data_IF_955608899947
#
_entry.id   IF_955608899947
#
_cell.length_a   1.000
_cell.length_b   1.000
_cell.length_c   1.000
_cell.angle_alpha   90.00
_cell.angle_beta   90.00
_cell.angle_gamma   90.00
#
_symmetry.space_group_name_H-M   'P 1'
#
loop_
_entity.id
_entity.type
_entity.pdbx_description
1 polymer ?
#
# COMPACT_ATOMS: atom_id res chain seq x y z
N UNK A 1 43.71 -37.60 -28.86
CA UNK A 1 44.55 -36.68 -29.29
C UNK A 1 45.69 -36.99 -28.54
N UNK A 2 47.25 -36.41 -29.33
CA UNK A 2 48.68 -37.63 -28.33
C UNK A 2 48.60 -36.14 -27.20
N UNK A 3 48.59 -37.27 -26.09
CA UNK A 3 49.00 -36.94 -24.79
C UNK A 3 50.33 -36.35 -23.97
N UNK A 4 51.30 -36.29 -25.56
CA UNK A 4 52.32 -35.32 -25.33
C UNK A 4 52.30 -34.09 -25.87
N UNK A 5 51.10 -34.20 -26.67
CA UNK A 5 51.17 -32.51 -27.29
C UNK A 5 49.86 -31.56 -26.16
N UNK A 6 49.38 -32.36 -25.77
CA UNK A 6 48.39 -31.92 -24.48
C UNK A 6 49.26 -31.72 -23.50
N UNK A 7 50.04 -32.43 -23.17
CA UNK A 7 51.73 -31.83 -22.12
C UNK A 7 52.13 -30.61 -22.52
N UNK A 8 52.39 -30.32 -23.46
CA UNK A 8 52.89 -29.38 -23.98
C UNK A 8 51.68 -27.75 -23.43
N UNK A 9 51.02 -28.44 -24.26
CA UNK A 9 50.22 -27.35 -23.83
C UNK A 9 49.61 -26.87 -22.44
N UNK A 10 49.46 -27.97 -21.53
CA UNK A 10 49.45 -27.44 -20.06
C UNK A 10 50.57 -27.11 -19.54
N UNK A 11 51.81 -26.97 -20.20
CA UNK A 11 53.07 -26.92 -19.67
C UNK A 11 53.15 -25.14 -19.88
N UNK A 12 52.26 -24.64 -20.99
CA UNK A 12 52.93 -23.42 -21.55
C UNK A 12 53.44 -23.17 -22.79
N UNK A 13 54.34 -24.61 -23.12
CA UNK A 13 55.17 -24.73 -24.02
C UNK A 13 54.78 -25.29 -25.54
N UNK A 14 52.88 -24.81 -26.02
CA UNK A 14 53.18 -25.39 -27.02
C UNK A 14 53.00 -24.47 -28.18
N UNK A 15 53.59 -24.20 -29.29
CA UNK A 15 53.71 -23.18 -30.64
C UNK A 15 52.05 -22.52 -30.51
N UNK A 16 51.99 -21.80 -31.69
CA UNK A 16 50.87 -21.02 -31.94
C UNK A 16 49.70 -21.88 -32.67
N UNK A 17 50.41 -22.66 -33.62
CA UNK A 17 49.96 -23.55 -34.37
C UNK A 17 49.16 -24.85 -33.64
N UNK A 18 49.90 -25.65 -32.40
CA UNK A 18 49.80 -26.54 -31.61
C UNK A 18 48.25 -26.04 -30.84
N UNK A 19 48.83 -24.81 -30.31
CA UNK A 19 47.53 -24.33 -29.32
C UNK A 19 46.47 -24.30 -30.24
N UNK A 20 46.42 -23.99 -31.73
CA UNK A 20 44.86 -23.68 -32.64
C UNK A 20 44.46 -24.86 -32.47
N UNK A 21 45.44 -25.83 -33.06
CA UNK A 21 44.97 -27.81 -33.16
C UNK A 21 44.37 -28.00 -31.83
N UNK A 22 44.97 -27.51 -30.66
CA UNK A 22 43.92 -28.47 -29.99
C UNK A 22 42.52 -27.20 -29.00
N UNK A 23 42.39 -26.01 -29.27
CA UNK A 23 41.52 -25.52 -29.22
C UNK A 23 40.04 -26.04 -30.73
N UNK A 24 40.58 -26.13 -31.24
CA UNK A 24 39.62 -26.58 -32.82
C UNK A 24 39.32 -27.82 -32.12
N UNK A 25 40.35 -29.27 -31.69
CA UNK A 25 39.76 -30.46 -31.42
C UNK A 25 39.26 -30.33 -29.71
N UNK A 26 39.48 -29.54 -28.55
CA UNK A 26 38.36 -29.17 -27.36
C UNK A 26 36.69 -28.90 -28.02
N UNK A 27 36.79 -28.10 -28.78
CA UNK A 27 35.58 -27.91 -29.47
C UNK A 27 34.63 -28.25 -29.73
N UNK A 28 35.25 -29.79 -30.65
CA UNK A 28 34.42 -30.85 -31.72
C UNK A 28 33.97 -31.48 -31.13
N UNK A 29 34.07 -31.70 -29.27
CA UNK A 29 32.97 -32.93 -29.34
C UNK A 29 33.51 -32.62 -27.29
N UNK A 30 32.31 -32.24 -26.48
CA UNK A 30 32.66 -32.68 -25.22
C UNK A 30 33.46 -33.21 -24.53
N UNK A 31 33.52 -34.35 -25.28
CA UNK A 31 34.59 -35.78 -24.39
C UNK A 31 35.78 -35.06 -24.64
N UNK A 32 36.23 -34.55 -25.35
CA UNK A 32 37.57 -33.61 -25.76
C UNK A 32 37.81 -32.52 -24.25
N UNK A 33 36.82 -32.05 -24.40
CA UNK A 33 36.64 -31.21 -23.17
C UNK A 33 37.38 -31.59 -21.69
N UNK A 34 36.48 -32.45 -21.46
CA UNK A 34 36.90 -33.19 -20.12
C UNK A 34 38.18 -34.59 -19.94
N UNK A 35 38.14 -34.92 -21.04
CA UNK A 35 39.67 -35.24 -21.70
C UNK A 35 41.01 -34.09 -21.03
N UNK A 36 40.63 -33.27 -21.66
CA UNK A 36 41.50 -31.48 -21.74
C UNK A 36 41.59 -31.72 -19.69
N UNK A 37 40.74 -31.43 -19.37
CA UNK A 37 40.10 -31.52 -18.16
C UNK A 37 40.83 -32.06 -16.89
N UNK A 38 40.51 -33.46 -17.59
CA UNK A 38 41.52 -34.26 -16.56
C UNK A 38 42.87 -33.89 -16.54
N UNK A 39 43.35 -34.28 -17.04
CA UNK A 39 44.89 -34.10 -17.84
C UNK A 39 45.30 -32.53 -17.04
N UNK A 40 44.80 -31.86 -17.19
CA UNK A 40 45.17 -30.71 -16.51
C UNK A 40 44.81 -30.77 -14.67
N UNK A 41 44.12 -31.17 -14.63
CA UNK A 41 43.94 -31.58 -13.12
C UNK A 41 45.23 -32.70 -12.60
N UNK A 42 45.25 -33.11 -13.27
CA UNK A 42 46.51 -34.44 -13.03
C UNK A 42 48.08 -33.41 -13.25
N UNK A 43 48.41 -32.56 -14.01
CA UNK A 43 49.26 -31.74 -13.48
C UNK A 43 49.15 -30.50 -13.21
N UNK A 44 48.20 -30.08 -12.56
CA UNK A 44 48.20 -29.16 -11.02
C UNK A 44 48.19 -30.27 -9.78
N UNK A 45 48.12 -30.87 -9.62
CA UNK A 45 48.83 -31.96 -8.64
C UNK A 45 49.72 -32.20 -8.64
N UNK A 46 50.33 -32.84 -9.50
CA UNK A 46 52.03 -32.96 -9.71
C UNK A 46 53.01 -31.72 -9.11
N UNK A 47 52.42 -30.53 -10.04
CA UNK A 47 52.70 -29.16 -9.50
C UNK A 47 52.80 -29.10 -8.03
N UNK A 48 51.80 -29.26 -7.12
CA UNK A 48 52.00 -29.27 -6.30
C UNK A 48 52.40 -30.12 -5.14
N UNK A 49 52.81 -31.25 -5.58
CA UNK A 49 54.38 -32.42 -4.98
C UNK A 49 55.44 -31.92 -5.60
N UNK A 50 55.40 -31.25 -6.33
CA UNK A 50 57.24 -30.71 -6.70
C UNK A 50 57.65 -29.06 -5.82
N UNK A 51 56.83 -28.41 -5.27
CA UNK A 51 57.29 -27.44 -4.68
C UNK A 51 58.23 -27.62 -3.75
N UNK A 52 59.36 -27.47 -3.62
CA UNK A 52 60.24 -27.77 -2.88
C UNK A 52 60.02 -27.44 -1.09
N UNK A 53 60.02 -28.45 -0.04
CA UNK A 53 59.85 -28.84 1.29
C UNK A 53 60.22 -27.49 1.95
N UNK A 54 60.01 -26.48 2.04
CA UNK A 54 60.16 -25.20 2.72
C UNK A 54 61.00 -26.00 3.93
N UNK A 55 62.44 -25.75 4.06
CA UNK A 55 63.08 -26.28 5.13
C UNK A 55 62.81 -25.41 6.57
N UNK A 56 61.67 -25.57 6.81
CA UNK A 56 61.64 -24.84 8.55
C UNK A 56 62.51 -24.84 9.37
N UNK A 57 63.65 -23.45 8.97
CA UNK A 57 64.60 -23.30 10.01
C UNK A 57 63.75 -22.97 11.47
N UNK A 58 63.87 -24.46 12.61
CA UNK A 58 63.30 -23.70 14.24
C UNK A 58 63.99 -22.74 14.46
N UNK A 59 63.24 -21.75 14.29
CA UNK A 59 63.66 -20.71 15.25
C UNK A 59 62.92 -21.07 16.52
N UNK A 60 64.37 -21.09 17.69
CA UNK A 60 63.54 -21.64 19.20
C UNK A 60 62.78 -21.20 19.48
N UNK A 61 62.09 -21.94 20.31
CA UNK A 61 60.50 -22.08 20.08
C UNK A 61 60.52 -20.61 21.98
N UNK A 62 60.10 -19.87 21.66
CA UNK A 62 59.71 -18.80 22.39
C UNK A 62 58.71 -19.60 23.63
N UNK A 63 58.76 -19.74 24.32
CA UNK A 63 57.39 -20.52 24.85
C UNK A 63 56.27 -19.16 24.93
N UNK A 64 54.97 -19.23 24.32
CA UNK A 64 54.04 -18.39 23.58
C UNK A 64 52.72 -18.64 25.70
N UNK A 65 53.39 -17.84 26.21
CA UNK A 65 52.84 -17.70 27.51
C UNK A 65 51.23 -17.20 27.15
N UNK A 66 50.60 -18.66 28.32
CA UNK A 66 49.04 -18.58 27.67
C UNK A 66 48.75 -17.24 27.77
N UNK A 67 48.85 -16.26 28.41
CA UNK A 67 48.63 -14.72 28.70
C UNK A 67 48.55 -14.18 27.60
N UNK A 68 49.69 -14.11 27.05
CA UNK A 68 50.12 -13.80 25.25
C UNK A 68 48.67 -14.26 24.02
N UNK A 69 48.53 -15.65 24.27
CA UNK A 69 47.48 -16.04 23.68
C UNK A 69 45.89 -15.57 23.59
N UNK A 70 45.81 -15.51 24.91
CA UNK A 70 44.80 -14.67 25.99
C UNK A 70 44.18 -13.32 25.35
N UNK A 71 45.43 -12.16 25.23
CA UNK A 71 45.67 -11.06 24.49
C UNK A 71 45.28 -11.11 23.33
N UNK A 72 45.81 -11.68 22.25
CA UNK A 72 45.58 -11.44 21.05
C UNK A 72 44.10 -11.74 20.42
N UNK A 73 43.53 -12.98 21.26
CA UNK A 73 42.09 -13.45 21.30
C UNK A 73 41.75 -12.24 22.01
N UNK A 74 42.04 -11.66 22.87
CA UNK A 74 41.05 -10.63 23.47
C UNK A 74 40.84 -9.53 22.05
N UNK A 75 42.17 -9.40 21.59
CA UNK A 75 42.41 -8.10 20.56
C UNK A 75 41.16 -8.46 19.29
N UNK A 76 41.59 -9.58 19.02
CA UNK A 76 40.54 -10.38 17.48
C UNK A 76 38.87 -10.36 18.20
N UNK A 77 38.51 -10.34 19.43
CA UNK A 77 37.18 -10.25 19.94
C UNK A 77 36.54 -9.19 19.60
N UNK A 78 38.00 -7.74 20.22
CA UNK A 78 37.68 -6.49 19.98
C UNK A 78 37.39 -5.58 18.72
N UNK A 79 37.82 -6.12 17.84
CA UNK A 79 37.80 -5.98 16.36
C UNK A 79 36.43 -6.22 15.82
N UNK A 80 36.16 -7.86 16.29
CA UNK A 80 34.08 -8.31 15.73
C UNK A 80 33.29 -7.73 16.19
N UNK A 81 33.85 -7.18 17.99
CA UNK A 81 32.68 -6.57 18.29
C UNK A 81 32.66 -4.61 18.03
N UNK A 82 34.04 -4.38 17.57
CA UNK A 82 33.72 -3.04 17.01
C UNK A 82 32.83 -3.26 15.42
N UNK A 83 33.54 -3.95 14.88
CA UNK A 83 32.76 -3.97 13.46
C UNK A 83 31.17 -4.86 13.63
N UNK A 84 30.55 -5.03 14.66
CA UNK A 84 29.55 -5.63 14.52
C UNK A 84 28.52 -4.33 15.47
N UNK A 85 29.14 -3.82 16.29
CA UNK A 85 29.15 -2.79 16.70
C UNK A 85 28.53 -1.06 16.00
N UNK A 86 29.35 -1.84 15.00
CA UNK A 86 30.08 -0.33 13.62
C UNK A 86 28.57 -0.89 12.73
N UNK A 87 28.10 -2.37 12.12
CA UNK A 87 27.23 -2.72 11.89
C UNK A 87 26.21 -2.21 12.14
N UNK A 88 25.68 -2.85 13.56
CA UNK A 88 24.67 -2.26 13.74
C UNK A 88 24.04 -0.93 14.17
N UNK A 89 25.52 -0.17 14.35
CA UNK A 89 25.05 1.38 14.40
C UNK A 89 24.70 1.93 12.86
N UNK A 90 25.35 1.42 11.83
CA UNK A 90 25.54 1.65 10.55
C UNK A 90 24.14 1.18 10.21
N UNK A 91 23.52 0.23 10.44
CA UNK A 91 21.92 -0.52 9.57
C UNK A 91 21.15 0.45 10.49
N UNK A 92 21.30 1.08 12.17
CA UNK A 92 20.14 1.94 12.85
C UNK A 92 20.18 3.06 11.93
N UNK A 93 21.24 3.44 11.65
CA UNK A 93 21.40 5.13 11.07
C UNK A 93 21.32 4.75 10.10
N UNK A 94 21.05 4.08 9.04
CA UNK A 94 20.91 3.93 7.86
C UNK A 94 19.59 3.00 7.45
N UNK A 95 18.54 2.89 8.42
CA UNK A 95 17.08 2.94 7.96
C UNK A 95 16.79 4.22 7.96
N UNK A 96 17.28 4.67 6.88
CA UNK A 96 16.72 5.40 5.60
C UNK A 96 15.37 5.00 5.91
N UNK A 97 14.59 6.00 6.43
CA UNK A 97 13.13 6.23 6.60
C UNK A 97 13.02 6.61 4.57
N UNK A 98 13.29 5.24 4.09
CA UNK A 98 12.54 5.24 2.78
C UNK A 98 11.07 5.15 3.09
N UNK A 99 10.54 6.78 2.78
CA UNK A 99 9.04 7.49 2.48
C UNK A 99 8.58 5.85 1.76
N UNK A 100 8.01 5.58 2.16
CA UNK A 100 6.88 4.49 1.86
C UNK A 100 6.42 5.41 0.65
N UNK A 101 5.93 5.68 -0.75
CA UNK A 101 5.71 6.29 -1.83
C UNK A 101 4.16 6.50 -1.51
N UNK A 102 3.98 7.35 -1.43
CA UNK A 102 2.33 7.47 -1.38
C UNK A 102 1.55 7.53 -2.73
N UNK A 103 0.46 6.43 -2.79
CA UNK A 103 -0.51 6.49 -3.38
C UNK A 103 -1.60 6.96 -3.22
N UNK A 104 -2.00 7.35 -4.46
CA UNK A 104 -3.50 8.29 -4.58
C UNK A 104 -4.67 8.03 -5.75
N UNK A 105 -5.71 7.53 -4.89
CA UNK A 105 -6.96 6.66 -5.87
C UNK A 105 -7.72 7.69 -5.59
N UNK A 106 -8.48 8.25 -6.82
CA UNK A 106 -9.76 9.18 -6.88
C UNK A 106 -10.50 8.44 -7.37
N UNK A 107 -11.67 8.50 -6.89
CA UNK A 107 -12.81 7.95 -7.67
C UNK A 107 -13.87 9.23 -8.62
N UNK A 108 -13.88 9.94 -9.89
CA UNK A 108 -14.27 10.35 -10.37
C UNK A 108 -15.81 10.79 -10.32
N UNK A 109 -16.24 11.63 -10.35
CA UNK A 109 -17.69 12.11 -10.18
C UNK A 109 -18.62 11.20 -11.13
N UNK A 110 -19.41 10.60 -10.21
CA UNK A 110 -20.48 9.48 -10.42
C UNK A 110 -20.03 8.42 -10.22
N UNK A 111 -18.73 7.80 -10.24
CA UNK A 111 -18.18 6.42 -9.74
C UNK A 111 -17.80 6.45 -8.69
N UNK A 112 -17.35 4.77 -8.57
CA UNK A 112 -16.72 4.08 -7.22
C UNK A 112 -15.65 3.41 -6.96
N UNK A 113 -14.90 2.81 -6.27
CA UNK A 113 -13.84 2.64 -6.30
C UNK A 113 -13.80 1.81 -5.23
N UNK A 114 -13.44 0.63 -5.50
CA UNK A 114 -13.04 -0.52 -4.51
C UNK A 114 -11.41 -0.55 -4.24
N UNK A 115 -11.24 -0.81 -3.03
CA UNK A 115 -9.16 -0.90 -3.11
C UNK A 115 -9.00 -1.95 -1.82
N UNK A 116 -7.80 -2.67 -2.09
CA UNK A 116 -7.75 -3.88 -0.91
C UNK A 116 -6.26 -2.70 -0.45
N UNK A 117 -6.50 -2.39 0.49
CA UNK A 117 -5.22 -2.15 1.42
C UNK A 117 -3.90 -3.22 1.28
N UNK A 118 -2.87 -3.03 1.63
CA UNK A 118 -1.74 -3.70 2.36
C UNK A 118 -1.63 -4.96 3.07
N UNK A 119 -2.54 -3.94 4.34
CA UNK A 119 -2.68 -4.52 5.58
C UNK A 119 -4.36 -5.47 5.57
N UNK A 120 -4.84 -5.65 4.38
CA UNK A 120 -6.09 -6.15 4.32
C UNK A 120 -6.88 -5.53 4.23
N UNK A 121 -7.32 -4.20 5.15
CA UNK A 121 -8.28 -3.78 5.28
C UNK A 121 -9.19 -3.33 3.86
N UNK A 122 -9.83 -3.41 3.35
CA UNK A 122 -10.81 -3.15 2.19
C UNK A 122 -11.60 -1.49 2.49
N UNK A 123 -11.48 -0.67 1.60
CA UNK A 123 -11.83 0.73 1.22
C UNK A 123 -12.88 0.68 0.22
N UNK A 124 -14.40 1.48 0.30
CA UNK A 124 -14.76 1.44 -1.00
C UNK A 124 -14.95 3.18 -0.81
N UNK A 125 -14.34 4.09 -1.78
CA UNK A 125 -14.07 5.08 -2.26
C UNK A 125 -15.81 6.00 -3.01
N UNK A 126 -16.58 6.72 -2.89
CA UNK A 126 -17.87 7.33 -3.30
C UNK A 126 -17.27 8.36 -4.28
N UNK A 127 -18.28 8.41 -4.69
CA UNK A 127 -18.02 9.99 -6.47
C UNK A 127 -17.18 10.95 -5.59
N UNK A 128 -16.22 11.83 -6.66
CA UNK A 128 -15.26 12.59 -6.29
C UNK A 128 -14.68 12.55 -4.47
N UNK A 129 -14.38 11.11 -4.45
CA UNK A 129 -13.43 10.71 -3.45
C UNK A 129 -11.95 10.57 -3.53
N UNK A 130 -11.09 11.27 -3.13
CA UNK A 130 -9.63 10.95 -2.97
C UNK A 130 -9.11 10.15 -1.36
N UNK A 131 -8.29 9.31 -1.51
CA UNK A 131 -7.22 8.42 -0.76
C UNK A 131 -6.22 8.14 -0.94
N UNK A 132 -5.34 8.89 -0.26
CA UNK A 132 -3.86 8.25 -0.46
C UNK A 132 -3.85 8.20 1.09
N UNK A 133 -2.32 6.91 0.58
CA UNK A 133 -1.71 6.09 1.52
C UNK A 133 -0.69 5.53 0.73
N UNK A 134 -0.14 4.58 1.48
CA UNK A 134 1.37 4.53 1.92
C UNK A 134 1.46 3.29 1.14
N UNK A 135 2.16 2.77 0.28
CA UNK A 135 2.29 1.90 -0.63
C UNK A 135 2.53 0.05 0.80
N UNK A 136 3.22 0.28 1.69
CA UNK A 136 3.11 -0.29 2.99
C UNK A 136 3.22 0.33 4.20
N UNK A 137 2.30 0.30 4.88
CA UNK A 137 2.62 0.69 6.30
C UNK A 137 3.55 0.34 7.50
N UNK A 138 4.45 1.04 7.24
CA UNK A 138 6.04 0.59 7.97
C UNK A 138 5.93 1.24 9.13
N UNK A 139 4.94 2.13 9.47
CA UNK A 139 5.54 2.69 11.32
C UNK A 139 4.67 2.00 12.16
N UNK A 140 4.14 2.47 13.28
CA UNK A 140 3.17 2.06 14.94
C UNK A 140 2.22 1.89 13.92
N UNK A 141 1.54 2.81 13.06
CA UNK A 141 0.07 2.99 12.72
C UNK A 141 0.13 3.03 11.20
N UNK A 142 -0.65 2.86 10.86
CA UNK A 142 -1.34 2.62 9.57
C UNK A 142 -2.22 3.96 9.57
N UNK A 143 -1.86 4.77 8.36
CA UNK A 143 -2.40 6.09 8.46
C UNK A 143 -2.69 6.30 6.73
N UNK A 144 -4.14 6.75 6.68
CA UNK A 144 -4.33 7.33 5.17
C UNK A 144 -5.22 8.59 5.25
N UNK A 145 -5.17 9.30 4.23
CA UNK A 145 -5.83 10.64 4.11
C UNK A 145 -7.39 10.34 3.18
N UNK A 146 -7.86 10.86 3.45
CA UNK A 146 -9.33 10.73 2.74
C UNK A 146 -9.92 12.02 2.52
N UNK A 147 -10.31 12.43 1.26
CA UNK A 147 -10.69 13.69 0.79
C UNK A 147 -12.06 13.24 0.02
N UNK A 148 -13.41 13.60 1.02
CA UNK A 148 -14.33 12.73 0.39
C UNK A 148 -15.20 11.87 1.07
N UNK A 149 -15.95 10.64 0.38
CA UNK A 149 -16.50 9.75 1.43
C UNK A 149 -16.22 8.30 1.45
N UNK A 150 -15.81 7.61 2.07
CA UNK A 150 -15.27 6.17 2.38
C UNK A 150 -16.06 5.62 3.03
N UNK A 151 -15.97 4.55 2.68
CA UNK A 151 -16.59 2.90 3.69
C UNK A 151 -15.71 2.24 3.84
N UNK A 152 -15.10 1.84 5.14
CA UNK A 152 -13.78 1.14 5.57
C UNK A 152 -14.31 -0.08 6.52
N UNK A 153 -14.06 -0.92 6.06
CA UNK A 153 -13.71 -2.32 6.80
C UNK A 153 -12.00 -3.12 6.93
N UNK A 154 -11.43 -2.55 8.29
CA UNK A 154 -10.61 -2.17 8.80
C UNK A 154 -9.85 -3.74 9.40
N UNK A 155 -8.59 -4.56 9.08
CA UNK A 155 -8.20 -5.32 9.28
C UNK A 155 -8.01 -5.52 10.64
N UNK A 156 -8.13 -6.11 11.41
CA UNK A 156 -8.11 -5.90 12.97
C UNK A 156 -6.95 -6.41 13.76
N UNK A 157 -6.29 -5.00 14.06
CA UNK A 157 -4.70 -5.13 14.29
C UNK A 157 -4.80 -4.27 16.04
N UNK A 158 -4.42 -4.64 17.11
CA UNK A 158 -4.51 -3.81 18.08
C UNK A 158 -3.07 -3.12 18.71
N UNK A 159 -2.14 -3.38 17.86
CA UNK A 159 -0.80 -2.87 18.10
C UNK A 159 -0.59 -1.97 17.58
N UNK A 160 -1.51 -2.12 15.94
CA UNK A 160 -0.88 -1.24 14.81
C UNK A 160 -2.14 -0.50 14.63
N UNK A 161 -2.18 1.05 15.07
CA UNK A 161 -4.13 1.44 14.85
C UNK A 161 -4.40 1.90 13.25
N UNK A 162 -5.55 1.94 13.28
CA UNK A 162 -5.80 2.21 11.59
C UNK A 162 -6.32 3.95 12.34
N UNK A 163 -5.27 4.88 10.71
CA UNK A 163 -6.05 6.48 11.59
C UNK A 163 -6.65 6.51 10.06
N UNK A 164 -7.75 7.03 9.95
CA UNK A 164 -8.57 8.06 8.53
C UNK A 164 -8.60 9.85 8.90
N UNK A 165 -7.32 10.61 8.15
CA UNK A 165 -7.25 11.86 8.50
C UNK A 165 -7.83 12.41 7.13
N UNK A 166 -8.59 13.62 7.95
CA UNK A 166 -9.48 14.02 7.04
C UNK A 166 -8.92 15.98 7.28
N UNK A 167 -9.55 16.72 6.69
CA UNK A 167 -9.51 18.02 6.84
C UNK A 167 -9.95 18.53 7.70
N UNK A 168 -10.98 17.77 8.42
CA UNK A 168 -11.23 18.60 10.24
C UNK A 168 -11.32 17.66 11.03
N UNK A 169 -11.38 16.44 10.92
CA UNK A 169 -11.19 14.86 12.15
C UNK A 169 -9.88 14.24 11.84
N UNK A 170 -9.32 13.38 12.55
CA UNK A 170 -9.00 12.01 12.84
C UNK A 170 -9.60 11.13 13.51
N UNK A 171 -9.84 10.00 12.55
CA UNK A 171 -10.52 8.97 12.85
C UNK A 171 -9.67 7.82 13.26
N UNK A 172 -9.46 7.12 14.27
CA UNK A 172 -8.92 5.99 14.84
C UNK A 172 -9.93 5.07 15.12
N UNK A 173 -9.22 4.09 14.74
CA UNK A 173 -9.69 2.38 15.04
C UNK A 173 -8.88 1.05 14.80
N UNK A 174 -9.26 -0.15 15.97
CA UNK A 174 -8.12 -0.68 15.59
C UNK A 174 -9.20 -2.33 14.72
N UNK A 175 -9.94 -2.58 14.07
CA UNK A 175 -10.50 -3.34 13.63
C UNK A 175 -12.56 -3.31 12.96
N UNK A 176 -12.41 -1.92 12.90
CA UNK A 176 -13.75 -1.58 12.77
C UNK A 176 -14.33 -1.15 11.07
N UNK A 177 -15.67 -1.61 11.43
CA UNK A 177 -16.38 -1.38 10.03
C UNK A 177 -17.48 -0.03 9.96
N UNK A 178 -17.10 1.32 9.49
CA UNK A 178 -17.73 2.27 9.82
C UNK A 178 -17.08 3.23 8.37
N UNK A 179 -18.41 4.41 8.08
CA UNK A 179 -18.31 5.15 7.21
C UNK A 179 -17.83 6.76 7.59
N UNK A 180 -16.77 7.51 6.66
CA UNK A 180 -16.55 8.57 6.95
C UNK A 180 -17.11 9.79 5.68
N UNK A 181 -17.72 10.66 6.02
CA UNK A 181 -18.71 11.73 4.91
C UNK A 181 -17.56 13.03 5.35
N UNK A 182 -16.08 13.55 4.37
CA UNK A 182 -15.62 14.64 4.76
C UNK A 182 -14.82 14.94 3.23
N UNK A 183 -16.06 15.58 2.51
CA UNK A 183 -15.30 16.70 1.55
C UNK A 183 -14.98 18.06 2.21
N UNK A 184 -13.73 18.32 1.44
CA UNK A 184 -12.71 19.43 2.54
C UNK A 184 -13.90 20.59 2.22
N UNK A 185 -14.24 20.62 0.41
CA UNK A 185 -15.66 21.92 0.10
C UNK A 185 -16.31 22.12 1.04
N UNK A 186 -16.74 20.95 1.80
CA UNK A 186 -18.04 20.75 1.86
C UNK A 186 -17.91 21.05 3.66
N UNK A 187 -19.08 22.14 4.39
CA UNK A 187 -19.04 22.11 5.59
C UNK A 187 -19.51 20.79 6.57
N UNK A 188 -20.17 20.11 5.93
CA UNK A 188 -20.49 18.04 6.50
C UNK A 188 -19.75 17.88 6.63
N UNK A 189 -19.13 17.11 8.12
CA UNK A 189 -18.45 16.35 8.57
C UNK A 189 -18.78 14.92 9.14
N UNK A 190 -19.45 14.18 9.10
CA UNK A 190 -19.88 13.07 9.23
C UNK A 190 -19.11 11.39 9.78
N UNK A 191 -19.14 10.97 10.50
CA UNK A 191 -18.63 9.63 10.31
C UNK A 191 -19.22 8.26 11.87
N UNK A 192 -19.77 7.47 11.08
CA UNK A 192 -20.87 6.56 11.26
C UNK A 192 -20.17 5.05 11.63
N UNK A 193 -20.53 4.53 12.52
CA UNK A 193 -19.67 3.37 12.97
C UNK A 193 -21.14 2.25 13.16
N UNK A 194 -20.65 1.27 12.39
CA UNK A 194 -21.21 0.11 12.14
C UNK A 194 -21.17 -1.19 13.15
N UNK A 195 -19.65 -1.39 13.06
CA UNK A 195 -19.06 -2.57 14.05
C UNK A 195 -17.49 -2.30 14.57
N UNK A 196 -17.49 -2.50 15.45
CA UNK A 196 -15.80 -2.53 16.50
C UNK A 196 -16.08 -0.99 17.45
N UNK A 197 -15.07 -0.17 17.53
CA UNK A 197 -14.86 1.10 18.06
C UNK A 197 -14.00 2.13 17.11
N UNK A 198 -14.85 3.61 17.66
CA UNK A 198 -14.29 4.60 16.65
C UNK A 198 -13.51 5.62 17.66
N UNK A 199 -12.64 6.19 18.10
CA UNK A 199 -12.29 7.24 18.32
C UNK A 199 -11.95 8.49 17.25
N UNK A 200 -12.99 9.51 17.48
CA UNK A 200 -12.63 10.77 16.95
C UNK A 200 -11.99 12.02 17.46
N UNK A 201 -10.77 12.23 17.23
CA UNK A 201 -9.74 13.69 17.81
C UNK A 201 -9.93 14.86 16.22
N UNK A 202 -10.08 15.75 16.79
CA UNK A 202 -10.78 17.03 16.43
C UNK A 202 -9.22 17.22 15.83
N UNK A 203 -8.55 18.13 14.55
CA UNK A 203 -7.41 18.49 14.46
C UNK A 203 -6.76 19.32 14.84
N UNK A 204 -7.66 20.03 16.08
CA UNK A 204 -7.12 20.94 17.40
C UNK A 204 -7.08 19.56 18.41
N UNK A 205 -5.96 19.40 18.75
CA UNK A 205 -5.85 18.00 19.75
C UNK A 205 -6.20 18.37 21.24
N UNK A 206 -6.25 19.67 22.02
CA UNK A 206 -7.16 20.70 23.08
C UNK A 206 -8.28 20.12 22.96
N UNK A 207 -9.16 19.38 21.89
CA UNK A 207 -10.65 19.60 21.93
C UNK A 207 -11.16 18.18 22.66
N UNK A 208 -10.42 17.30 22.99
CA UNK A 208 -10.73 15.99 23.44
C UNK A 208 -11.23 14.77 22.49
N UNK A 209 -11.39 14.07 22.71
CA UNK A 209 -11.30 12.55 21.97
C UNK A 209 -12.98 11.77 22.34
N UNK A 210 -14.03 12.18 20.96
CA UNK A 210 -15.15 11.33 21.28
C UNK A 210 -14.95 9.53 20.61
N UNK A 211 -15.64 8.90 21.87
CA UNK A 211 -15.65 7.73 21.62
C UNK A 211 -17.28 7.15 20.67
N UNK A 212 -17.33 6.13 19.17
CA UNK A 212 -18.28 5.64 19.16
C UNK A 212 -18.77 4.33 19.37
N UNK A 213 -19.68 3.92 19.85
CA UNK A 213 -20.09 2.55 19.78
C UNK A 213 -21.33 2.50 18.56
N UNK A 214 -21.07 0.95 18.73
CA UNK A 214 -21.99 0.38 17.20
C UNK A 214 -23.32 1.26 16.81
N UNK A 215 -23.97 1.30 16.23
CA UNK A 215 -24.66 1.95 16.03
C UNK A 215 -25.02 3.42 15.91
N UNK A 216 -24.08 4.08 16.07
CA UNK A 216 -23.67 5.34 16.72
C UNK A 216 -23.20 6.26 15.27
N UNK A 217 -22.93 7.41 15.17
CA UNK A 217 -22.90 8.50 14.43
C UNK A 217 -22.08 9.62 14.65
N UNK A 218 -21.29 10.28 14.77
CA UNK A 218 -20.73 11.52 15.27
C UNK A 218 -20.70 12.59 13.62
N UNK A 219 -21.41 13.58 14.45
CA UNK A 219 -21.39 14.83 13.22
C UNK A 219 -20.76 16.29 13.73
N UNK A 220 -19.85 16.86 12.73
CA UNK A 220 -19.10 18.63 13.21
C UNK A 220 -20.23 19.77 12.87
N UNK A 221 -20.72 20.28 14.22
CA UNK A 221 -21.52 21.19 14.14
C UNK A 221 -20.58 22.51 14.49
N UNK A 222 -20.57 23.39 13.72
CA UNK A 222 -19.02 24.44 14.07
C UNK A 222 -18.12 23.76 14.23
N UNK A 223 -17.23 23.88 15.53
CA UNK A 223 -16.32 23.70 16.07
C UNK A 223 -16.18 22.24 17.00
N UNK A 224 -17.49 21.78 17.10
CA UNK A 224 -18.17 20.94 18.10
C UNK A 224 -18.44 19.24 17.40
N UNK A 225 -17.84 18.43 18.37
CA UNK A 225 -18.39 16.94 17.70
C UNK A 225 -19.80 16.69 18.79
N UNK A 226 -20.74 15.99 17.97
CA UNK A 226 -22.22 15.89 17.75
C UNK A 226 -22.09 14.42 17.99
N UNK A 227 -22.38 13.50 19.41
CA UNK A 227 -22.96 12.16 19.08
C UNK A 227 -24.40 11.79 18.93
N UNK A 228 -24.91 11.16 17.84
CA UNK A 228 -26.27 11.11 17.67
C UNK A 228 -26.55 9.37 16.85
N UNK A 229 -27.69 8.93 16.96
CA UNK A 229 -27.70 7.18 16.37
C UNK A 229 -28.03 7.40 14.91
N UNK A 230 -27.56 6.16 14.05
CA UNK A 230 -27.34 6.23 12.83
C UNK A 230 -29.06 6.12 12.65
N UNK A 231 -29.99 6.80 11.76
CA UNK A 231 -31.18 7.20 11.34
C UNK A 231 -31.43 6.03 10.50
N UNK A 232 -30.15 5.82 9.40
CA UNK A 232 -30.82 5.46 7.87
C UNK A 232 -29.88 4.23 7.76
N UNK A 233 -29.76 3.38 7.91
CA UNK A 233 -28.45 2.40 7.72
C UNK A 233 -28.73 1.87 6.83
N UNK A 234 -29.59 1.63 5.93
CA UNK A 234 -29.83 1.67 4.41
C UNK A 234 -28.59 2.17 3.55
N UNK A 235 -28.66 4.11 3.99
CA UNK A 235 -28.00 4.51 3.55
C UNK A 235 -25.89 4.15 2.92
N UNK A 236 -25.91 2.98 3.59
CA UNK A 236 -24.33 2.91 3.00
C UNK A 236 -24.23 1.63 1.83
N UNK A 237 -25.82 1.41 1.45
CA UNK A 237 -25.72 0.52 0.58
C UNK A 237 -25.52 0.69 -1.19
N UNK A 238 -25.44 2.68 -0.83
CA UNK A 238 -24.18 2.89 -1.90
C UNK A 238 -23.22 1.75 -2.16
N UNK A 239 -22.37 1.50 -1.13
CA UNK A 239 -21.21 0.65 -1.75
C UNK A 239 -21.75 -0.20 -2.86
N UNK A 240 -22.63 -0.97 -2.60
CA UNK A 240 -23.46 -2.40 -3.13
C UNK A 240 -24.42 -1.60 -4.00
N UNK A 241 -23.99 -0.31 -5.28
CA UNK A 241 -25.09 -0.02 -5.95
C UNK A 241 -26.34 0.57 -5.45
N UNK A 242 -26.87 0.93 -4.44
CA UNK A 242 -28.19 1.03 -4.14
C UNK A 242 -28.43 2.23 -3.47
N UNK A 243 -29.43 3.53 -3.76
CA UNK A 243 -29.19 4.68 -3.70
C UNK A 243 -30.40 4.31 -2.99
N UNK A 244 -30.21 4.42 -1.44
CA UNK A 244 -31.69 4.38 -0.51
C UNK A 244 -32.21 6.16 0.09
N UNK A 245 -33.01 6.08 -0.12
CA UNK A 245 -33.78 7.51 0.42
C UNK A 245 -35.08 6.99 1.53
N UNK A 246 -35.45 8.05 2.75
CA UNK A 246 -36.03 7.45 3.71
C UNK A 246 -36.74 8.85 4.50
N UNK A 247 -37.63 9.32 3.70
CA UNK A 247 -38.01 10.35 4.07
C UNK A 247 -37.25 11.65 4.11
N UNK A 248 -36.57 11.78 2.90
CA UNK A 248 -35.83 12.77 2.90
C UNK A 248 -36.34 13.61 1.88
N UNK A 249 -36.23 15.36 1.73
CA UNK A 249 -36.25 16.35 1.41
C UNK A 249 -35.99 16.17 0.08
N UNK A 250 -37.33 16.39 -0.98
CA UNK A 250 -36.35 16.31 -2.56
C UNK A 250 -35.22 17.23 -2.61
N UNK A 251 -35.14 18.57 -2.15
CA UNK A 251 -34.22 19.60 -2.59
C UNK A 251 -32.50 18.41 -2.25
N UNK A 252 -32.70 17.95 -1.12
CA UNK A 252 -31.19 16.87 -0.36
C UNK A 252 -31.30 15.62 -1.40
N UNK A 253 -31.93 15.32 -1.75
CA UNK A 253 -32.24 13.96 -2.83
C UNK A 253 -31.18 13.93 -3.88
N UNK A 254 -31.77 15.87 -4.65
CA UNK A 254 -31.58 15.78 -5.62
C UNK A 254 -29.97 16.16 -5.83
N UNK A 255 -29.11 17.09 -4.36
CA UNK A 255 -27.57 17.39 -4.42
C UNK A 255 -26.91 15.93 -4.25
N UNK A 256 -27.63 14.59 -3.38
CA UNK A 256 -27.31 13.43 -3.74
C UNK A 256 -27.12 12.74 -5.09
N UNK A 257 -28.16 13.28 -5.74
CA UNK A 257 -28.27 12.76 -7.06
C UNK A 257 -27.22 13.58 -8.41
N UNK A 258 -26.88 14.50 -7.93
CA UNK A 258 -26.20 15.52 -8.86
C UNK A 258 -24.62 14.42 -8.17
N UNK A 259 -24.33 14.48 -6.86
CA UNK A 259 -22.97 13.59 -6.09
C UNK A 259 -22.83 12.22 -6.65
N UNK A 260 -23.71 11.18 -6.99
CA UNK A 260 -23.73 9.83 -6.89
C UNK A 260 -23.91 9.94 -8.90
N UNK A 261 -24.99 10.41 -9.45
CA UNK A 261 -24.43 9.62 -10.70
C UNK A 261 -23.20 11.33 -11.58
N UNK A 262 -22.64 12.26 -11.01
CA UNK A 262 -21.71 13.37 -11.44
C UNK A 262 -22.12 14.23 -12.77
N UNK A 263 -23.66 14.03 -12.50
CA UNK A 263 -24.59 15.34 -13.25
C UNK A 263 -24.84 16.63 -12.53
N UNK A 264 -24.86 17.23 -13.27
CA UNK A 264 -25.78 19.09 -12.64
C UNK A 264 -27.14 18.79 -12.84
N UNK A 265 -27.58 19.36 -12.24
CA UNK A 265 -29.22 19.25 -12.07
C UNK A 265 -29.61 20.71 -11.88
N UNK A 266 -30.09 21.46 -12.75
CA UNK A 266 -31.03 22.68 -12.51
C UNK A 266 -32.23 22.87 -11.75
N UNK A 267 -32.71 23.22 -11.38
CA UNK A 267 -34.05 23.01 -10.54
C UNK A 267 -35.07 24.55 -10.67
N UNK A 268 -35.69 25.12 -11.77
CA UNK A 268 -36.47 25.65 -12.36
C UNK A 268 -37.64 25.91 -11.86
N UNK A 269 -38.44 24.61 -11.48
CA UNK A 269 -39.77 24.12 -10.77
C UNK A 269 -39.33 24.05 -9.27
N UNK A 270 -38.92 25.09 -8.35
CA UNK A 270 -38.74 24.95 -6.91
C UNK A 270 -40.35 24.42 -5.97
N UNK A 271 -41.43 24.19 -7.12
CA UNK A 271 -42.49 23.42 -6.09
C UNK A 271 -42.02 22.06 -5.84
N UNK A 272 -41.44 21.34 -6.71
CA UNK A 272 -41.01 19.64 -5.86
C UNK A 272 -40.16 19.67 -4.70
N UNK A 273 -39.57 20.98 -4.35
CA UNK A 273 -38.77 20.77 -3.13
C UNK A 273 -39.51 21.37 -1.56
N UNK A 274 -40.94 20.88 -2.21
CA UNK A 274 -41.84 21.10 -0.82
C UNK A 274 -42.05 19.30 -0.51
N UNK A 275 -41.65 18.64 -1.44
CA UNK A 275 -42.08 17.04 -1.22
C UNK A 275 -41.04 16.38 -0.10
N UNK A 276 -41.42 15.59 0.01
CA UNK A 276 -40.23 14.31 0.40
C UNK A 276 -40.10 12.89 -0.16
N UNK A 277 -39.44 12.28 -0.58
CA UNK A 277 -39.49 11.18 -1.09
C UNK A 277 -38.87 9.73 -0.03
N UNK A 278 -39.65 8.61 -0.55
CA UNK A 278 -38.99 7.41 -0.21
C UNK A 278 -38.81 6.44 -0.94
N UNK A 279 -37.79 6.00 -1.12
CA UNK A 279 -37.35 4.83 -2.27
C UNK A 279 -36.41 4.43 -2.35
N UNK A 280 -35.94 3.63 -2.92
CA UNK A 280 -34.47 2.69 -3.53
C UNK A 280 -34.52 2.71 -4.77
N UNK A 281 -33.01 2.88 -5.66
CA UNK A 281 -32.72 2.84 -6.64
C UNK A 281 -31.11 2.28 -6.94
N UNK A 282 -31.53 1.43 -7.84
CA UNK A 282 -29.98 1.01 -8.29
C UNK A 282 -29.16 2.11 -9.42
N UNK A 283 -28.40 1.91 -8.79
CA UNK A 283 -27.17 3.38 -9.45
C UNK A 283 -27.11 3.23 -11.30
N UNK A 284 -27.08 1.46 -11.21
CA UNK A 284 -26.57 1.35 -12.65
C UNK A 284 -28.23 1.35 -13.54
N UNK A 285 -28.97 1.62 -13.33
CA UNK A 285 -30.79 2.29 -13.52
C UNK A 285 -30.28 3.30 -14.59
N UNK A 286 -29.45 4.16 -14.03
CA UNK A 286 -29.42 6.15 -14.32
C UNK A 286 -30.18 7.39 -13.37
N UNK A 287 -29.45 8.00 -13.92
CA UNK A 287 -30.50 9.32 -12.97
C UNK A 287 -31.63 9.55 -13.95
N UNK A 288 -32.16 9.15 -15.14
CA UNK A 288 -32.92 9.50 -15.87
C UNK A 288 -34.24 8.49 -15.00
N UNK A 289 -33.93 7.25 -14.89
CA UNK A 289 -34.66 6.53 -14.47
C UNK A 289 -35.44 7.01 -12.61
N UNK A 290 -34.62 7.51 -12.22
CA UNK A 290 -34.74 8.16 -10.49
C UNK A 290 -35.79 9.08 -10.99
N UNK A 291 -35.71 10.36 -11.89
CA UNK A 291 -36.57 11.42 -12.21
C UNK A 291 -37.47 10.99 -12.54
N UNK A 292 -37.60 10.01 -13.76
CA UNK A 292 -38.92 9.10 -14.09
C UNK A 292 -40.21 8.96 -12.32
N UNK A 293 -39.24 8.24 -12.08
CA UNK A 293 -40.14 7.42 -10.69
C UNK A 293 -40.76 9.32 -9.84
N UNK A 294 -39.80 10.22 -9.56
CA UNK A 294 -40.32 11.44 -9.11
C UNK A 294 -41.18 11.89 -9.42
N UNK A 295 -41.35 12.20 -11.31
CA UNK A 295 -42.66 12.62 -11.80
C UNK A 295 -43.81 12.00 -11.48
N UNK A 296 -43.78 10.87 -11.38
CA UNK A 296 -45.31 10.13 -11.16
C UNK A 296 -45.99 10.92 -10.04
N UNK A 297 -45.10 11.27 -9.00
CA UNK A 297 -45.80 12.05 -7.52
C UNK A 297 -45.54 13.62 -7.52
N UNK A 298 -45.05 14.35 -8.72
CA UNK A 298 -44.25 15.59 -8.78
C UNK A 298 -44.94 16.08 -9.96
N UNK A 299 -45.63 17.57 -10.28
CA UNK A 299 -45.54 17.55 -11.95
C UNK A 299 -44.45 18.51 -12.04
N UNK A 300 -43.17 17.62 -12.94
CA UNK A 300 -42.53 18.62 -13.56
C UNK A 300 -42.35 18.15 -14.80
N UNK A 301 -41.27 18.49 -15.55
CA UNK A 301 -41.06 18.25 -17.18
C UNK A 301 -39.61 18.09 -16.57
N UNK A 302 -38.52 17.75 -17.79
CA UNK A 302 -37.07 17.85 -17.15
C UNK A 302 -36.37 17.87 -19.00
N UNK A 303 -35.12 18.69 -19.04
CA UNK A 303 -34.64 18.01 -20.42
C UNK A 303 -32.99 17.67 -20.07
N UNK A 304 -32.79 17.04 -20.83
CA UNK A 304 -31.00 16.79 -20.67
C UNK A 304 -30.06 17.40 -21.78
N UNK A 305 -28.97 18.02 -21.26
CA UNK A 305 -27.89 18.60 -22.13
C UNK A 305 -26.89 17.27 -21.90
N UNK A 306 -26.92 16.71 -23.34
CA UNK A 306 -25.93 15.18 -22.93
C UNK A 306 -24.39 15.69 -23.21
N UNK A 307 -24.67 16.89 -24.14
CA UNK A 307 -23.00 17.76 -24.00
C UNK A 307 -22.33 18.37 -22.81
N UNK A 308 -23.31 18.90 -22.15
CA UNK A 308 -22.54 19.34 -21.26
C UNK A 308 -23.20 18.77 -19.84
N UNK A 309 -23.57 17.82 -19.81
CA UNK A 309 -24.06 16.69 -18.72
C UNK A 309 -24.98 17.45 -17.76
N UNK A 310 -25.82 18.12 -18.39
CA UNK A 310 -26.91 19.05 -17.24
C UNK A 310 -28.11 18.66 -17.39
N UNK A 311 -29.23 18.20 -16.48
CA UNK A 311 -30.51 18.07 -16.41
C UNK A 311 -30.88 19.39 -16.00
N UNK A 312 -32.45 20.04 -16.59
CA UNK A 312 -32.76 20.90 -16.18
C UNK A 312 -34.26 20.40 -15.84
N UNK A 313 -34.82 20.96 -14.94
CA UNK A 313 -35.97 20.37 -14.39
C UNK A 313 -36.83 21.70 -14.40
N UNK A 314 -38.31 21.60 -15.05
CA UNK A 314 -38.97 22.67 -15.40
C UNK A 314 -40.17 22.35 -14.80
#
# INVERSE_FOLDING_TARGET
MDTELLQKYISGNATEAEKRHITEWMQEKPENMREYMAQRKLYDIALWRTLPAVVEKKKAGKRFSVHTLWVEMAKAAAVVAIVLLGTHYWDNKHQTVESSALQSIYAPAGQRTEIMLADGTKVWLNSRSTLTFPEKFKDNNRKVKLDGEGYFVVAKNKERPFIVETSKCNVKVLGTEFNVLAYAEDSVWETSLLKGVVEIQLSDPSAGVLKLEPNTMASLKGTRLVKGRIKEPDYFLWREGLLCFNDIPVRDMIEKLKLYYGVDIVVNNTSIFKNRYTGKFRTKDGVEHVLKVLRLNNRFTYTKDDENNVITIN
#
